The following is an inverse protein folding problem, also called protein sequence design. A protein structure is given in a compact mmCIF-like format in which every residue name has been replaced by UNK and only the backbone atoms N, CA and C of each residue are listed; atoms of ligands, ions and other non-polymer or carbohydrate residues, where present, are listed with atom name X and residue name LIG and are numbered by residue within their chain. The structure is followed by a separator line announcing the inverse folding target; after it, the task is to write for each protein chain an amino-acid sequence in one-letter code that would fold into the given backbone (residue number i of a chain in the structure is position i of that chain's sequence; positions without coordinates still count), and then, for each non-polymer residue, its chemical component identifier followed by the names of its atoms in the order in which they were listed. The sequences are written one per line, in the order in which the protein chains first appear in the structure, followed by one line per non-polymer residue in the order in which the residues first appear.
data_IF_728460412501
#
_entry.id   IF_728460412501
#
_cell.length_a   1.000
_cell.length_b   1.000
_cell.length_c   1.000
_cell.angle_alpha   90.00
_cell.angle_beta   90.00
_cell.angle_gamma   90.00
#
_symmetry.space_group_name_H-M   'P 1'
#
loop_
_entity.id
_entity.type
_entity.pdbx_description
1 polymer ?
#
# COMPACT_ATOMS: atom_id res chain seq x y z
N UNK A 1 12.27 -20.21 0.91
CA UNK A 1 11.23 -19.26 0.65
C UNK A 1 10.33 -18.72 1.62
N UNK A 2 9.84 -17.51 2.11
CA UNK A 2 9.11 -17.08 2.62
C UNK A 2 7.71 -17.76 2.34
N UNK A 3 6.70 -18.76 2.69
CA UNK A 3 5.45 -18.90 2.95
C UNK A 3 4.71 -17.78 1.98
N UNK A 4 4.26 -18.05 1.09
CA UNK A 4 3.62 -16.70 0.16
C UNK A 4 2.30 -16.70 1.32
N UNK A 5 1.76 -15.41 1.94
CA UNK A 5 1.26 -14.82 2.73
C UNK A 5 -0.19 -15.05 1.33
N UNK A 6 -1.34 -16.42 2.22
CA UNK A 6 -2.79 -15.99 1.02
C UNK A 6 -3.04 -14.54 0.76
N UNK A 7 -3.69 -14.38 -0.01
CA UNK A 7 -3.98 -13.25 -0.29
C UNK A 7 -5.07 -12.60 -0.03
N UNK A 8 -5.20 -11.45 0.28
CA UNK A 8 -6.77 -10.82 1.29
C UNK A 8 -7.67 -10.30 -0.61
N UNK A 9 -8.68 -10.26 0.06
CA UNK A 9 -9.74 -9.50 -1.39
C UNK A 9 -9.55 -7.92 -1.36
N UNK A 10 -8.97 -7.35 -0.18
CA UNK A 10 -8.97 -6.24 0.05
C UNK A 10 -7.42 -5.48 -0.44
N UNK A 11 -6.66 -6.36 -0.42
CA UNK A 11 -5.09 -5.95 -0.75
C UNK A 11 -4.46 -6.19 -2.29
N UNK A 12 -5.43 -7.34 -2.60
CA UNK A 12 -4.43 -7.74 -3.89
C UNK A 12 -6.14 -8.07 -4.97
N UNK A 13 -7.55 -8.67 -4.63
CA UNK A 13 -7.95 -8.56 -5.56
C UNK A 13 -9.05 -7.36 -5.97
N UNK A 14 -9.65 -6.50 -4.72
CA UNK A 14 -10.15 -5.66 -5.50
C UNK A 14 -9.59 -4.63 -6.13
N UNK A 15 -8.14 -4.44 -5.15
CA UNK A 15 -7.04 -3.53 -5.00
C UNK A 15 -7.76 -2.28 -4.36
N UNK A 16 -6.85 -1.24 -3.82
CA UNK A 16 -6.53 0.14 -3.40
C UNK A 16 -8.21 0.79 -4.04
N UNK A 17 -8.54 1.31 -3.08
CA UNK A 17 -9.74 2.92 -2.65
C UNK A 17 -8.96 3.28 -2.91
N UNK A 18 -8.97 4.48 -4.19
CA UNK A 18 -8.03 5.42 -5.01
C UNK A 18 -8.63 6.50 -5.23
N UNK A 19 -7.87 7.64 -5.70
CA UNK A 19 -8.04 8.43 -6.64
C UNK A 19 -7.52 8.41 -7.92
N UNK A 20 -7.98 7.97 -8.71
CA UNK A 20 -6.73 7.56 -10.35
C UNK A 20 -5.95 8.84 -10.65
N UNK A 21 -5.25 8.65 -11.67
CA UNK A 21 -5.20 7.66 -12.73
C UNK A 21 -5.11 6.32 -12.66
N UNK A 22 -3.56 5.64 -11.88
CA UNK A 22 -3.64 5.26 -12.02
C UNK A 22 -2.95 4.42 -10.28
N UNK A 23 -3.57 3.28 -10.39
CA UNK A 23 -3.20 2.35 -9.10
C UNK A 23 -1.93 1.87 -8.90
N UNK A 24 -0.90 1.94 -9.84
CA UNK A 24 0.76 1.34 -9.35
C UNK A 24 0.99 2.77 -9.22
N UNK A 25 0.64 3.84 -9.59
CA UNK A 25 1.29 5.31 -9.74
C UNK A 25 0.62 6.20 -8.24
N UNK A 26 -0.18 6.51 -8.55
CA UNK A 26 -0.92 7.36 -7.58
C UNK A 26 -1.40 6.67 -6.19
N UNK A 27 -1.31 5.32 -5.72
CA UNK A 27 -2.11 4.39 -4.79
C UNK A 27 -0.73 4.16 -4.01
N UNK A 28 0.17 3.55 -4.99
CA UNK A 28 1.10 3.34 -4.88
C UNK A 28 2.15 3.75 -4.06
N UNK A 29 2.04 5.32 -4.65
CA UNK A 29 3.36 6.50 -4.21
C UNK A 29 2.64 7.14 -2.97
N UNK A 30 1.43 7.30 -2.85
CA UNK A 30 0.69 7.28 -1.38
C UNK A 30 1.12 6.74 -0.31
N UNK A 31 1.39 5.14 -0.40
CA UNK A 31 2.11 4.35 0.24
C UNK A 31 3.44 4.47 0.48
N UNK A 32 4.09 4.39 -0.66
CA UNK A 32 5.55 5.17 -0.11
C UNK A 32 5.98 5.77 0.28
N UNK A 33 5.06 6.96 -0.14
CA UNK A 33 5.16 8.71 1.19
C UNK A 33 4.38 8.29 2.63
N UNK A 34 3.71 7.41 2.64
CA UNK A 34 3.79 7.23 4.22
C UNK A 34 4.43 6.50 4.68
N UNK A 35 4.94 5.71 4.43
CA UNK A 35 6.35 4.64 4.93
C UNK A 35 7.43 5.76 5.23
N UNK A 36 7.85 6.31 4.30
CA UNK A 36 8.86 7.53 4.02
C UNK A 36 8.32 8.49 5.07
N UNK A 37 7.21 9.17 5.82
CA UNK A 37 6.90 9.91 6.39
C UNK A 37 7.21 9.91 7.87
N UNK A 38 6.76 8.17 8.09
CA UNK A 38 6.84 7.44 9.35
C UNK A 38 8.13 7.16 9.60
N UNK A 39 8.81 6.90 8.89
CA UNK A 39 10.83 6.68 8.57
C UNK A 39 11.26 7.65 9.35
N UNK A 40 10.65 9.31 8.59
CA UNK A 40 11.46 10.37 8.77
C UNK A 40 10.84 10.97 10.67
N UNK A 41 9.95 9.96 11.25
CA UNK A 41 8.91 10.74 12.46
C UNK A 41 7.88 12.00 11.99
N UNK A 42 7.64 11.95 10.68
CA UNK A 42 6.48 12.76 10.77
C UNK A 42 6.91 13.59 9.45
N UNK A 43 6.06 14.52 8.88
CA UNK A 43 6.42 15.69 7.45
C UNK A 43 7.67 15.88 7.83
N UNK A 44 8.31 15.53 6.68
CA UNK A 44 9.90 15.93 5.89
C UNK A 44 10.18 17.20 5.96
N UNK A 45 10.76 17.84 6.39
CA UNK A 45 10.95 19.45 5.99
C UNK A 45 11.80 19.67 4.34
N UNK A 46 12.53 18.14 3.72
CA UNK A 46 13.04 18.62 2.74
C UNK A 46 12.79 17.14 2.12
N UNK A 47 12.48 16.89 0.74
CA UNK A 47 12.57 15.61 0.16
C UNK A 47 13.17 15.33 -1.27
N UNK A 48 14.16 15.04 -1.90
CA UNK A 48 15.00 14.19 -3.15
C UNK A 48 14.07 13.30 -3.21
N UNK A 49 13.54 13.06 -4.51
CA UNK A 49 13.29 11.91 -5.33
C UNK A 49 13.84 11.82 -6.31
N UNK A 50 14.26 10.25 -6.58
CA UNK A 50 14.84 10.26 -7.78
C UNK A 50 14.60 8.88 -8.67
N UNK A 51 14.62 9.05 -9.88
CA UNK A 51 14.01 7.75 -10.57
C UNK A 51 14.93 7.96 -11.90
N UNK A 52 15.00 6.45 -12.40
CA UNK A 52 15.75 5.88 -13.41
C UNK A 52 14.95 6.51 -14.79
N UNK A 53 16.32 7.18 -15.60
CA UNK A 53 16.02 7.76 -16.99
C UNK A 53 15.48 6.17 -17.61
N UNK A 54 15.73 4.95 -17.35
CA UNK A 54 15.29 3.48 -17.99
C UNK A 54 14.39 3.19 -17.34
N UNK A 55 13.41 3.57 -16.61
CA UNK A 55 12.27 3.03 -15.85
C UNK A 55 11.46 4.30 -16.40
N UNK A 56 9.92 3.25 -15.99
CA UNK A 56 9.07 4.02 -16.31
C UNK A 56 8.68 5.37 -15.87
N UNK A 57 8.86 5.79 -14.63
CA UNK A 57 8.45 6.81 -14.24
C UNK A 57 9.18 7.99 -14.33
N UNK A 58 10.04 8.18 -15.17
CA UNK A 58 10.98 8.85 -15.43
C UNK A 58 10.09 9.73 -16.72
N UNK A 59 8.91 9.31 -17.54
CA UNK A 59 8.13 9.69 -18.47
C UNK A 59 6.81 9.54 -17.75
N UNK A 60 5.85 9.43 -16.70
CA UNK A 60 5.03 9.01 -16.11
C UNK A 60 4.91 9.53 -14.62
N UNK A 61 5.90 9.79 -13.97
CA UNK A 61 5.40 10.24 -12.56
C UNK A 61 4.56 11.37 -12.42
N UNK A 62 4.52 12.52 -13.02
CA UNK A 62 3.27 13.23 -13.03
C UNK A 62 1.92 13.23 -13.97
N UNK A 63 2.30 12.25 -14.88
CA UNK A 63 1.41 12.88 -16.35
C UNK A 63 0.13 11.24 -15.27
N UNK A 64 1.23 10.14 -14.44
CA UNK A 64 -0.02 9.07 -13.90
C UNK A 64 -0.22 9.47 -12.22
N UNK A 65 0.42 10.35 -11.78
CA UNK A 65 -0.39 10.70 -10.52
C UNK A 65 0.76 10.35 -9.75
N UNK A 66 1.62 9.86 -9.64
CA UNK A 66 2.99 9.19 -8.89
C UNK A 66 3.31 10.38 -8.01
N UNK A 67 3.79 11.82 -8.37
CA UNK A 67 4.07 12.83 -7.64
C UNK A 67 2.69 13.24 -6.83
N UNK A 68 1.82 13.44 -7.19
CA UNK A 68 0.58 13.69 -6.61
C UNK A 68 0.34 12.59 -5.16
N UNK A 69 0.44 11.58 -5.59
CA UNK A 69 0.43 10.56 -4.66
C UNK A 69 1.65 10.51 -3.56
N UNK A 70 3.09 10.48 -4.18
CA UNK A 70 3.90 10.69 -3.12
C UNK A 70 3.28 11.88 -2.05
N UNK A 71 3.48 13.23 -2.66
CA UNK A 71 2.91 14.68 -1.92
C UNK A 71 1.78 14.12 -0.88
N UNK A 72 1.18 13.68 -1.27
CA UNK A 72 0.03 13.41 -0.29
C UNK A 72 0.04 11.92 0.91
N UNK A 73 0.89 11.31 0.14
CA UNK A 73 1.58 10.35 1.24
C UNK A 73 2.76 10.95 2.73
N UNK A 74 3.48 12.11 1.95
CA UNK A 74 4.23 12.42 2.79
C UNK A 74 3.72 13.57 3.86
N UNK A 75 2.28 14.13 3.34
CA UNK A 75 1.21 14.91 4.16
C UNK A 75 0.87 13.99 5.19
N UNK A 76 0.80 12.66 5.04
CA UNK A 76 0.29 11.16 5.90
C UNK A 76 -1.45 11.17 5.61
N UNK A 77 -1.65 11.61 4.22
CA UNK A 77 -3.12 10.99 3.68
C UNK A 77 -3.32 10.39 3.33
N UNK A 78 -4.50 9.31 2.72
CA UNK A 78 -5.06 8.29 2.19
C UNK A 78 -4.90 8.73 0.76
N UNK A 79 -5.19 7.46 0.31
CA UNK A 79 -5.40 7.03 -1.25
C UNK A 79 -6.57 7.66 -1.91
N UNK A 80 -7.64 7.73 -1.20
CA UNK A 80 -8.89 7.77 -1.74
C UNK A 80 -9.13 9.27 -1.05
N UNK A 81 -8.09 10.35 -0.34
CA UNK A 81 -7.93 11.69 0.35
C UNK A 81 -8.52 12.78 -1.07
N UNK A 82 -9.86 13.76 -0.64
CA UNK A 82 -10.52 14.11 -2.19
C UNK A 82 -9.23 15.21 -1.88
N UNK A 83 -8.00 15.85 -1.50
CA UNK A 83 -7.10 16.71 -1.63
C UNK A 83 -6.51 16.54 -2.34
N UNK A 84 -5.99 15.11 -2.80
CA UNK A 84 -4.66 14.39 -3.25
C UNK A 84 -4.66 15.45 -4.99
N UNK A 85 -5.92 15.79 -5.54
CA UNK A 85 -5.15 16.41 -6.90
C UNK A 85 -4.50 17.69 -6.59
N UNK A 86 -4.67 18.54 -5.79
CA UNK A 86 -3.98 19.38 -4.94
C UNK A 86 -2.96 18.92 -3.90
N UNK A 87 -2.32 18.19 -3.60
CA UNK A 87 -0.91 17.69 -2.38
C UNK A 87 0.05 18.61 -2.87
N UNK A 88 0.30 18.68 -4.32
CA UNK A 88 1.77 19.44 -4.61
C UNK A 88 1.52 21.01 -3.65
N UNK A 89 0.26 21.66 -3.78
CA UNK A 89 -0.09 22.68 -3.35
C UNK A 89 0.03 22.71 -1.22
N UNK A 90 -0.50 21.51 -1.04
CA UNK A 90 -0.38 21.22 0.70
C UNK A 90 0.84 21.12 0.87
N UNK A 91 1.40 20.48 0.05
CA UNK A 91 3.11 20.52 0.54
C UNK A 91 3.91 21.45 0.89
N UNK A 92 3.92 22.16 -0.22
CA UNK A 92 4.42 23.77 -0.40
C UNK A 92 3.71 24.52 1.22
N UNK A 93 2.74 24.51 1.08
CA UNK A 93 2.19 25.11 2.54
C UNK A 93 2.30 24.55 3.53
N UNK A 94 3.21 23.29 3.64
CA UNK A 94 3.66 22.66 4.95
C UNK A 94 4.89 22.79 5.49
N UNK A 95 6.01 24.01 4.26
CA UNK A 95 7.32 24.13 4.11
C UNK A 95 8.10 23.15 3.47
N UNK A 96 7.45 21.73 3.10
CA UNK A 96 8.32 20.67 2.21
C UNK A 96 9.34 21.23 1.57
N UNK A 97 10.55 21.04 1.40
CA UNK A 97 11.20 21.54 -0.20
C UNK A 97 11.75 20.19 -0.85
N UNK A 98 10.65 20.22 -1.86
CA UNK A 98 10.41 19.04 -3.00
C UNK A 98 11.22 19.08 -3.83
N UNK A 99 12.06 17.99 -4.10
CA UNK A 99 12.77 18.26 -5.76
C UNK A 99 12.56 16.41 -6.20
N UNK A 100 12.45 16.52 -7.26
CA UNK A 100 12.35 14.76 -8.13
C UNK A 100 13.29 15.33 -9.03
N UNK A 101 14.30 14.43 -9.78
CA UNK A 101 15.15 14.43 -10.20
C UNK A 101 15.55 13.03 -11.28
N UNK A 102 15.42 12.87 -12.15
CA UNK A 102 15.58 11.89 -13.47
C UNK A 102 17.05 11.73 -13.50
N UNK A 103 17.66 10.60 -13.06
CA UNK A 103 19.12 10.13 -13.44
C UNK A 103 19.48 8.78 -13.86
N UNK A 104 20.67 8.48 -14.54
CA UNK A 104 20.74 7.06 -14.92
C UNK A 104 21.27 6.53 -13.56
N UNK A 105 20.39 5.96 -12.92
CA UNK A 105 20.55 5.08 -11.83
C UNK A 105 21.18 3.41 -11.97
N UNK A 106 20.23 2.66 -13.14
CA UNK A 106 20.56 1.98 -13.33
C UNK A 106 20.05 0.44 -12.35
N UNK A 107 18.52 1.10 -12.07
CA UNK A 107 17.27 0.27 -11.21
C UNK A 107 17.37 -0.96 -11.58
N UNK A 108 17.19 -2.08 -11.46
CA UNK A 108 16.62 -3.45 -11.89
C UNK A 108 15.22 -3.39 -11.90
N UNK A 109 14.86 -2.48 -11.06
CA UNK A 109 12.80 -2.80 -10.91
C UNK A 109 12.67 -1.25 -12.11
N UNK A 110 11.68 -1.36 -13.08
CA UNK A 110 11.28 -0.17 -13.59
C UNK A 110 10.28 1.15 -12.70
N UNK A 111 9.77 0.40 -12.17
CA UNK A 111 9.08 1.31 -11.09
C UNK A 111 9.69 1.75 -9.58
N UNK A 112 11.09 2.21 -9.61
CA UNK A 112 11.46 2.39 -8.42
C UNK A 112 11.75 3.34 -7.97
N UNK A 113 11.27 3.62 -6.82
CA UNK A 113 11.77 5.10 -5.82
C UNK A 113 12.64 5.28 -4.62
N UNK A 114 13.73 6.24 -5.66
CA UNK A 114 14.71 6.37 -4.54
C UNK A 114 14.43 7.84 -4.06
N UNK A 115 13.73 7.74 -2.54
CA UNK A 115 13.63 8.85 -1.51
C UNK A 115 14.88 9.17 -0.86
N UNK A 116 15.08 10.16 -0.59
CA UNK A 116 16.16 11.24 0.79
C UNK A 116 15.35 12.58 0.83
N UNK A 117 14.97 11.67 2.91
CA UNK A 117 14.31 12.88 3.57
C UNK A 117 15.03 13.18 4.54
N UNK A 118 14.73 14.50 4.89
CA UNK A 118 15.40 15.34 6.18
C UNK A 118 14.74 15.79 7.15
N UNK A 119 14.56 15.86 7.81
CA UNK A 119 13.48 16.19 9.38
C UNK A 119 14.86 16.13 10.73
N UNK A 120 14.64 17.53 11.26
CA UNK A 120 15.70 17.71 12.30
C UNK A 120 16.50 17.63 12.31
N UNK A 121 17.61 17.83 11.11
CA UNK A 121 18.90 17.68 11.13
C UNK A 121 19.43 15.81 11.00
N UNK A 122 18.52 15.27 10.66
CA UNK A 122 18.71 13.53 10.17
C UNK A 122 18.11 13.99 8.85
N UNK A 123 18.99 12.68 8.27
CA UNK A 123 18.58 12.28 6.73
C UNK A 123 18.49 10.82 6.63
N UNK A 124 17.31 10.78 6.43
CA UNK A 124 16.77 9.38 5.78
C UNK A 124 16.47 8.77 4.18
N UNK A 125 16.70 7.98 4.10
CA UNK A 125 17.01 7.60 2.59
C UNK A 125 15.99 6.04 2.69
N UNK A 126 15.00 5.81 1.57
CA UNK A 126 13.96 4.61 1.70
C UNK A 126 14.40 4.51 -0.24
N UNK A 127 14.63 2.91 -0.38
CA UNK A 127 14.20 2.60 -1.64
C UNK A 127 12.57 1.69 -1.71
N UNK A 128 11.93 2.11 -2.40
CA UNK A 128 10.83 1.44 -2.69
C UNK A 128 10.50 0.83 -3.93
N UNK A 129 9.62 0.24 -4.19
CA UNK A 129 9.37 -0.26 -5.79
C UNK A 129 7.93 -0.59 -5.53
N UNK A 130 7.07 0.08 -6.78
CA UNK A 130 5.79 -0.50 -7.23
C UNK A 130 5.48 -1.40 -7.91
N UNK A 131 4.72 -2.58 -7.36
CA UNK A 131 4.88 -3.67 -7.88
C UNK A 131 3.65 -4.25 -8.84
N UNK A 132 2.84 -3.15 -8.95
CA UNK A 132 1.93 -3.20 -9.18
C UNK A 132 0.65 -3.44 -8.62
N UNK A 133 -0.98 -2.88 -9.22
CA UNK A 133 -2.14 -3.01 -8.18
C UNK A 133 -2.28 -2.12 -7.51
N UNK A 134 -1.09 -0.93 -6.53
CA UNK A 134 -0.96 -0.38 -5.54
C UNK A 134 -0.32 -0.82 -4.80
N UNK A 135 0.39 -1.88 -4.98
CA UNK A 135 0.89 -2.77 -4.14
C UNK A 135 2.49 -2.26 -4.23
N UNK A 136 3.20 -2.27 -3.33
CA UNK A 136 4.85 -1.75 -2.92
C UNK A 136 5.86 -2.63 -1.96
N UNK A 137 7.31 -2.44 -2.35
CA UNK A 137 7.83 -3.46 -1.94
C UNK A 137 9.32 -2.51 -0.91
N UNK A 138 9.45 -2.27 -0.11
CA UNK A 138 10.26 -1.23 0.41
C UNK A 138 11.66 -2.45 0.26
N UNK A 139 12.53 -1.85 -0.10
CA UNK A 139 13.88 -2.64 -0.43
C UNK A 139 15.02 -2.30 0.30
N UNK A 140 15.13 -0.88 0.72
CA UNK A 140 16.19 -0.77 1.52
C UNK A 140 15.50 0.53 2.47
N UNK A 141 16.30 0.94 3.64
CA UNK A 141 16.15 1.66 4.89
C UNK A 141 17.56 2.05 5.22
N UNK A 142 18.00 3.31 4.89
CA UNK A 142 19.21 3.90 5.15
C UNK A 142 20.62 3.14 4.93
N UNK A 143 20.31 2.72 3.45
CA UNK A 143 21.60 1.80 3.19
C UNK A 143 21.24 0.25 3.18
N UNK A 144 20.77 -0.38 4.47
CA UNK A 144 20.09 -1.92 4.71
C UNK A 144 18.99 -2.62 3.65
N UNK A 145 19.83 -3.76 3.30
CA UNK A 145 18.23 -4.47 2.66
C UNK A 145 17.39 -4.87 3.28
N UNK A 146 16.07 -4.53 3.36
CA UNK A 146 14.71 -5.30 3.86
C UNK A 146 14.08 -5.27 2.85
N UNK A 147 12.94 -6.03 3.80
CA UNK A 147 11.69 -6.67 2.93
C UNK A 147 10.58 -6.04 3.14
N UNK A 148 9.62 -5.25 2.92
CA UNK A 148 8.55 -4.56 3.72
C UNK A 148 7.38 -4.44 2.65
N UNK A 149 6.81 -5.05 2.96
CA UNK A 149 5.65 -4.82 1.99
C UNK A 149 4.28 -3.42 2.73
N UNK A 150 4.76 -3.16 3.69
CA UNK A 150 3.75 -1.90 4.21
C UNK A 150 2.51 -2.88 5.05
N UNK A 151 2.33 -3.74 5.27
CA UNK A 151 1.22 -4.67 5.68
C UNK A 151 1.61 -5.07 7.15
N UNK A 152 2.59 -4.91 7.50
CA UNK A 152 2.81 -4.74 9.19
C UNK A 152 3.26 -3.35 9.93
N UNK A 153 2.82 -3.27 11.25
CA UNK A 153 3.73 -2.15 12.08
C UNK A 153 5.08 -2.52 12.32
N UNK A 154 5.66 -1.86 11.54
CA UNK A 154 7.27 -1.67 11.96
C UNK A 154 7.89 -1.08 12.77
N UNK A 155 8.90 -1.80 13.64
CA UNK A 155 9.71 -1.07 14.44
C UNK A 155 11.26 -0.97 13.86
N UNK A 156 12.06 -0.46 13.64
CA UNK A 156 13.46 -0.58 12.94
C UNK A 156 14.80 0.11 13.96
N UNK A 157 14.85 -0.51 14.71
CA UNK A 157 15.74 -0.45 15.75
C UNK A 157 17.72 -0.27 14.60
N UNK A 158 18.23 0.85 15.25
CA UNK A 158 19.69 0.87 14.90
C UNK A 158 20.60 0.09 16.08
N UNK A 159 21.37 -0.54 15.97
CA UNK A 159 21.92 -1.20 17.31
C UNK A 159 23.50 -1.16 17.09
N UNK A 160 24.03 -1.30 18.47
CA UNK A 160 25.39 -1.38 18.75
C UNK A 160 25.66 -3.04 18.48
N UNK A 161 27.08 -3.36 18.03
CA UNK A 161 27.64 -4.78 17.68
C UNK A 161 26.46 -5.65 16.34
N UNK A 162 26.54 -6.43 16.94
CA UNK A 162 25.76 -7.44 15.66
C UNK A 162 24.59 -7.74 15.32
N UNK A 163 24.11 -6.48 16.98
CA UNK A 163 22.39 -7.05 16.84
C UNK A 163 21.86 -8.47 17.48
N UNK A 164 22.36 -9.65 17.12
CA UNK A 164 21.92 -10.35 17.28
C UNK A 164 21.84 -10.96 18.68
N UNK A 165 21.93 -10.29 19.54
CA UNK A 165 21.61 -10.19 20.95
C UNK A 165 20.15 -9.46 21.42
N UNK A 166 20.31 -8.38 20.48
CA UNK A 166 18.47 -7.73 20.66
C UNK A 166 17.81 -8.64 20.01
N UNK A 167 17.80 -9.13 18.67
CA UNK A 167 17.32 -10.11 18.00
C UNK A 167 16.62 -11.29 18.60
N UNK A 168 17.87 -11.79 19.28
CA UNK A 168 17.39 -13.10 20.28
C UNK A 168 16.85 -12.65 21.34
N UNK A 169 16.62 -11.19 22.38
CA UNK A 169 15.68 -10.96 23.53
C UNK A 169 14.02 -11.12 22.91
N UNK A 170 14.15 -10.16 21.85
CA UNK A 170 12.58 -9.90 21.20
C UNK A 170 12.42 -11.47 20.36
N UNK A 171 13.04 -12.09 19.58
CA UNK A 171 12.50 -13.94 19.73
C UNK A 171 12.12 -14.24 20.60
N UNK A 172 12.99 -14.17 21.82
CA UNK A 172 12.28 -15.39 22.92
C UNK A 172 11.07 -14.67 23.47
N UNK A 173 10.37 -13.54 23.30
CA UNK A 173 9.27 -13.11 23.86
C UNK A 173 8.01 -14.04 23.24
N UNK A 174 8.09 -14.16 21.48
CA UNK A 174 7.48 -14.69 20.59
C UNK A 174 6.14 -14.09 20.38
N UNK A 175 6.02 -12.59 20.88
CA UNK A 175 4.58 -12.45 20.58
C UNK A 175 4.93 -10.93 19.41
N UNK A 176 5.94 -11.18 18.13
CA UNK A 176 6.40 -10.37 17.22
C UNK A 176 6.27 -11.17 15.55
N UNK A 177 5.94 -10.84 14.69
CA UNK A 177 5.33 -11.84 13.10
C UNK A 177 6.77 -12.25 12.85
N UNK A 178 7.56 -11.31 12.68
CA UNK A 178 9.47 -11.52 12.24
C UNK A 178 10.44 -10.50 12.95
N UNK A 179 11.25 -10.91 13.05
CA UNK A 179 12.63 -10.15 13.61
C UNK A 179 13.77 -10.32 12.59
N UNK A 180 14.01 -9.69 12.31
CA UNK A 180 15.38 -9.54 11.26
C UNK A 180 16.45 -8.52 11.47
N UNK A 181 18.02 -9.22 11.33
CA UNK A 181 19.05 -8.40 11.23
C UNK A 181 18.73 -8.04 9.90
N UNK A 182 20.02 -7.05 9.35
CA UNK A 182 20.39 -6.39 8.39
C UNK A 182 21.14 -5.48 8.82
N UNK A 183 21.74 -4.81 7.47
CA UNK A 183 22.99 -3.69 7.59
C UNK A 183 23.97 -4.28 8.04
N UNK A 184 25.10 -3.27 8.26
CA UNK A 184 26.62 -3.67 8.67
C UNK A 184 27.02 -2.32 9.49
N UNK A 185 26.24 -1.01 9.21
CA UNK A 185 27.09 -0.03 9.92
C UNK A 185 26.57 1.22 9.50
N UNK A 186 25.43 1.37 10.42
CA UNK A 186 24.75 0.88 11.67
C UNK A 186 24.08 -0.72 11.56
N UNK A 187 24.15 -1.60 12.29
CA UNK A 187 23.64 -2.76 11.86
C UNK A 187 21.92 -2.42 12.60
N UNK A 188 21.06 -3.13 12.10
CA UNK A 188 19.61 -2.56 12.28
C UNK A 188 19.11 -4.39 12.75
N UNK A 189 18.14 -3.92 13.82
CA UNK A 189 16.89 -4.97 13.91
C UNK A 189 15.47 -4.69 13.36
N UNK A 190 15.18 -5.29 12.32
CA UNK A 190 13.61 -4.61 11.64
C UNK A 190 12.68 -6.05 12.36
N UNK A 191 11.91 -5.33 13.25
CA UNK A 191 10.57 -6.04 13.66
C UNK A 191 9.55 -5.57 13.39
N UNK A 192 8.81 -6.70 12.81
CA UNK A 192 7.51 -6.61 11.99
C UNK A 192 6.35 -7.35 13.12
N UNK A 193 5.46 -6.76 13.46
CA UNK A 193 4.57 -7.04 14.31
C UNK A 193 2.97 -6.48 13.96
N UNK A 194 2.15 -6.48 15.09
CA UNK A 194 0.86 -6.21 15.12
C UNK A 194 0.44 -4.95 15.86
N UNK A 195 1.65 -4.58 16.38
CA UNK A 195 1.71 -3.26 17.21
C UNK A 195 3.24 -2.87 17.10
N UNK A 196 3.33 -1.62 17.10
CA UNK A 196 4.82 -0.79 17.39
C UNK A 196 5.48 -1.69 18.78
N UNK A 197 6.63 -1.43 18.89
CA UNK A 197 7.28 -1.49 20.32
C UNK A 197 7.09 -0.71 20.67
N UNK A 198 6.70 -0.57 22.24
CA UNK A 198 6.60 0.66 23.05
C UNK A 198 8.27 0.88 23.72
N UNK A 199 7.71 2.32 24.28
CA UNK A 199 9.37 2.78 24.84
C UNK A 199 10.08 2.35 26.15
N UNK A 200 9.23 1.62 26.63
CA UNK A 200 9.61 0.71 27.75
C UNK A 200 10.10 -0.74 27.20
N UNK A 201 9.57 -0.98 26.22
CA UNK A 201 10.06 -2.27 25.66
C UNK A 201 11.07 -2.11 25.12
N UNK A 202 11.74 -0.89 24.30
CA UNK A 202 12.88 -0.43 23.67
C UNK A 202 13.58 -0.70 24.35
N UNK A 203 13.37 0.46 26.13
CA UNK A 203 14.55 0.73 26.84
C UNK A 203 14.94 -0.52 27.49
N UNK A 204 14.66 -1.49 27.44
CA UNK A 204 14.57 -3.06 27.84
C UNK A 204 15.75 -3.96 27.32
N UNK A 205 16.05 -3.13 25.95
CA UNK A 205 16.78 -3.86 24.78
C UNK A 205 17.94 -3.51 25.03
N UNK A 206 18.76 -4.13 24.68
CA UNK A 206 20.22 -4.14 24.77
C UNK A 206 21.06 -3.19 23.61
N UNK A 207 21.51 -2.52 23.73
CA UNK A 207 22.57 -1.51 22.52
C UNK A 207 21.67 -0.95 21.57
N UNK A 208 20.50 -0.63 21.94
CA UNK A 208 19.29 0.17 21.09
C UNK A 208 19.89 1.70 20.94
N UNK A 209 20.49 2.48 19.64
CA UNK A 209 20.39 3.49 19.36
C UNK A 209 19.53 4.55 19.02
N UNK A 210 18.75 4.21 18.57
CA UNK A 210 17.64 4.60 17.55
C UNK A 210 16.47 3.66 17.28
N UNK A 211 15.01 4.52 17.46
CA UNK A 211 14.02 3.84 16.94
C UNK A 211 13.02 4.58 15.79
N UNK A 212 12.92 3.77 15.32
CA UNK A 212 11.77 4.19 14.23
C UNK A 212 10.43 3.69 13.70
N UNK A 213 9.37 4.03 13.73
CA UNK A 213 8.37 3.07 13.89
C UNK A 213 7.62 3.31 12.64
N UNK A 214 6.96 2.21 11.49
CA UNK A 214 6.04 2.41 10.72
C UNK A 214 4.93 1.84 10.84
N UNK A 215 4.07 2.78 10.19
CA UNK A 215 2.28 2.42 10.25
C UNK A 215 2.17 1.30 9.18
N UNK A 216 1.22 0.22 9.28
CA UNK A 216 0.80 -0.46 8.12
C UNK A 216 -0.01 0.79 7.38
N UNK A 217 -0.02 0.41 6.01
CA UNK A 217 -0.33 0.95 4.76
C UNK A 217 -1.13 0.07 3.72
N UNK A 218 -1.34 -1.13 4.31
CA UNK A 218 -2.76 -2.04 3.42
C UNK A 218 -3.81 -2.25 4.55
N UNK A 219 -4.52 -2.33 3.42
CA UNK A 219 -6.15 -2.45 4.32
C UNK A 219 -6.32 -3.62 5.07
N UNK A 220 -5.48 -4.26 4.51
CA UNK A 220 -5.53 -5.80 5.74
C UNK A 220 -3.86 -6.14 6.23
N UNK A 221 -3.79 -6.12 7.72
CA UNK A 221 -2.28 -6.61 8.15
C UNK A 221 -2.00 -8.03 7.28
N UNK A 222 -0.95 -8.87 7.59
CA UNK A 222 -0.46 -9.76 7.54
C UNK A 222 0.24 -9.96 9.04
N UNK A 223 -0.51 -11.58 9.20
CA UNK A 223 0.25 -11.94 10.75
C UNK A 223 1.16 -13.68 10.45
N UNK A 224 1.97 -13.97 11.46
CA UNK A 224 2.51 -15.18 11.28
C UNK A 224 1.48 -16.36 11.46
N UNK A 225 1.63 -17.18 10.76
CA UNK A 225 1.18 -18.66 11.22
C UNK A 225 -0.27 -18.23 11.01
N UNK A 226 -0.48 -17.65 9.48
CA UNK A 226 -2.42 -17.12 9.82
C UNK A 226 -2.44 -18.73 8.75
N UNK A 227 -3.86 -19.20 8.82
CA UNK A 227 -4.50 -20.06 8.41
C UNK A 227 -5.73 -19.58 7.71
N UNK A 228 -5.89 -20.05 6.27
CA UNK A 228 -7.48 -19.83 5.99
C UNK A 228 -7.73 -20.88 5.79
N UNK A 229 -9.07 -20.91 5.57
CA UNK A 229 -10.37 -22.38 5.23
C UNK A 229 -10.16 -22.89 4.13
N UNK A 230 -9.34 -22.19 3.07
CA UNK A 230 -9.09 -22.50 1.52
C UNK A 230 -8.01 -21.75 1.17
N UNK A 231 -7.48 -22.72 0.17
CA UNK A 231 -6.43 -21.84 -0.64
C UNK A 231 -6.88 -21.73 -2.32
N UNK A 232 -7.39 -22.59 -2.86
CA UNK A 232 -8.05 -22.94 -4.02
C UNK A 232 -9.13 -23.27 -4.00
N UNK A 233 -10.46 -22.82 -5.13
CA UNK A 233 -11.63 -23.42 -5.34
C UNK A 233 -11.70 -24.97 -5.07
N UNK A 234 -10.83 -25.88 -5.31
CA UNK A 234 -11.05 -26.88 -5.15
C UNK A 234 -11.13 -27.63 -3.75
N UNK A 235 -10.29 -26.95 -2.89
CA UNK A 235 -10.33 -27.56 -1.36
C UNK A 235 -11.64 -26.21 -1.14
N UNK A 236 -12.55 -25.64 -1.51
CA UNK A 236 -13.60 -25.31 -1.23
C UNK A 236 -14.70 -25.83 -1.42
N UNK A 237 -14.01 -26.30 -2.48
CA UNK A 237 -15.94 -27.03 -3.01
C UNK A 237 -15.38 -28.40 -2.05
N UNK A 238 -14.69 -29.29 -1.81
CA UNK A 238 -14.49 -30.24 -1.13
C UNK A 238 -14.71 -29.99 0.77
N UNK A 239 -14.84 -28.68 1.25
CA UNK A 239 -15.01 -28.53 2.28
C UNK A 239 -16.14 -27.80 2.27
N UNK A 240 -17.16 -27.42 1.44
CA UNK A 240 -18.52 -26.96 1.21
C UNK A 240 -19.91 -27.50 0.95
N UNK A 241 -20.44 -27.77 1.53
CA UNK A 241 -21.98 -28.53 1.69
C UNK A 241 -22.33 -27.00 0.46
N UNK A 242 -22.36 -27.14 -1.59
CA UNK A 242 -22.38 -25.99 -2.21
C UNK A 242 -24.27 -25.44 -1.88
N UNK A 243 -25.50 -27.11 -1.64
CA UNK A 243 -26.47 -26.15 -1.37
C UNK A 243 -26.92 -25.84 -0.26
N UNK A 244 -26.07 -25.12 1.03
CA UNK A 244 -26.65 -25.15 2.19
C UNK A 244 -25.78 -23.60 2.23
N UNK A 245 -24.68 -23.21 1.65
CA UNK A 245 -23.49 -21.70 1.87
C UNK A 245 -23.27 -21.38 0.49
N UNK A 246 -23.89 -19.86 0.77
CA UNK A 246 -24.23 -19.20 -0.54
C UNK A 246 -22.18 -18.83 -0.60
N UNK A 247 -21.71 -18.37 -1.60
CA UNK A 247 -20.04 -17.83 -2.16
C UNK A 247 -19.74 -17.02 -1.19
N UNK A 248 -20.32 -16.20 -1.45
CA UNK A 248 -20.59 -14.96 -0.05
C UNK A 248 -20.15 -15.47 1.41
N UNK A 249 -20.87 -16.34 1.80
CA UNK A 249 -20.50 -16.68 3.33
C UNK A 249 -19.12 -17.45 3.21
N UNK A 250 -18.00 -18.13 2.16
CA UNK A 250 -17.11 -18.43 1.64
C UNK A 250 -15.68 -17.17 1.67
N UNK A 251 -15.96 -16.65 0.96
CA UNK A 251 -15.35 -15.47 0.76
C UNK A 251 -15.35 -14.55 2.57
N UNK A 252 -16.27 -14.41 2.83
CA UNK A 252 -16.44 -13.65 4.33
C UNK A 252 -15.62 -14.32 5.38
N UNK A 253 -15.90 -15.55 5.80
CA UNK A 253 -15.15 -16.53 6.29
C UNK A 253 -13.44 -16.48 5.69
N UNK A 254 -13.24 -16.56 4.85
CA UNK A 254 -11.42 -16.83 4.36
C UNK A 254 -10.93 -14.96 4.25
N UNK A 255 -11.77 -14.00 4.35
CA UNK A 255 -11.09 -12.72 4.46
C UNK A 255 -11.44 -12.08 6.49
N UNK A 256 -11.93 -12.64 7.01
CA UNK A 256 -12.03 -12.73 8.41
C UNK A 256 -11.00 -13.89 8.86
N UNK A 257 -10.60 -14.73 8.33
CA UNK A 257 -9.04 -15.75 8.85
C UNK A 257 -8.40 -15.00 8.35
N UNK A 258 -8.34 -14.16 7.25
CA UNK A 258 -6.51 -13.61 6.56
C UNK A 258 -6.23 -12.56 7.06
N UNK A 259 -7.31 -11.48 7.59
CA UNK A 259 -7.36 -9.96 8.50
C UNK A 259 -6.87 -10.44 9.59
N UNK A 260 -7.67 -11.39 9.98
CA UNK A 260 -7.91 -11.82 11.99
C UNK A 260 -9.20 -10.65 11.97
N UNK A 261 -10.04 -10.24 11.24
CA UNK A 261 -11.03 -9.15 10.79
C UNK A 261 -12.39 -10.20 11.60
N UNK A 262 -13.44 -9.39 12.37
CA UNK A 262 -14.89 -9.71 12.44
C UNK A 262 -15.71 -9.66 11.30
N UNK A 263 -16.52 -10.38 11.09
CA UNK A 263 -17.44 -10.39 10.05
C UNK A 263 -18.13 -8.58 9.35
N UNK A 264 -18.36 -7.99 10.86
CA UNK A 264 -18.65 -6.99 10.75
C UNK A 264 -17.98 -6.06 9.83
N UNK A 265 -16.20 -5.63 10.67
CA UNK A 265 -15.97 -5.14 9.81
C UNK A 265 -15.21 -5.38 8.03
N UNK A 266 -15.70 -7.19 8.07
CA UNK A 266 -15.17 -7.15 6.67
C UNK A 266 -16.48 -6.28 5.58
N UNK A 267 -17.92 -6.98 6.18
CA UNK A 267 -18.69 -6.21 5.03
C UNK A 267 -18.80 -5.01 5.76
N UNK A 268 -18.26 -4.29 6.68
CA UNK A 268 -18.48 -2.34 6.45
C UNK A 268 -17.31 -2.04 5.57
N UNK A 269 -16.32 -2.89 5.35
CA UNK A 269 -15.19 -2.11 3.91
C UNK A 269 -15.85 -2.33 2.76
N UNK A 270 -16.83 -3.49 2.41
CA UNK A 270 -17.29 -4.33 1.23
C UNK A 270 -17.90 -2.83 1.42
N UNK A 271 -19.15 -2.67 2.08
CA UNK A 271 -19.70 -1.70 1.69
C UNK A 271 -19.75 -0.26 1.32
N UNK A 272 -18.29 0.13 1.99
CA UNK A 272 -17.40 1.36 1.65
C UNK A 272 -16.94 1.47 -0.29
N UNK A 273 -16.82 0.50 -0.64
CA UNK A 273 -16.17 -0.44 -1.85
C UNK A 273 -17.72 -0.02 -2.75
N UNK A 274 -18.59 -0.85 -2.86
CA UNK A 274 -19.89 -0.76 -3.27
C UNK A 274 -20.60 0.34 -3.16
N UNK A 275 -20.13 0.92 -2.16
CA UNK A 275 -20.99 2.75 -2.20
C UNK A 275 -19.70 3.57 -3.33
N UNK A 276 -18.54 3.77 -3.25
CA UNK A 276 -18.06 4.08 -3.97
C UNK A 276 -17.85 3.47 -5.44
N UNK A 277 -18.12 2.72 -5.60
CA UNK A 277 -17.98 2.16 -7.27
C UNK A 277 -19.81 2.69 -7.93
N UNK A 278 -20.93 2.88 -7.05
CA UNK A 278 -22.11 2.84 -7.51
C UNK A 278 -22.04 4.32 -7.80
N UNK A 279 -21.47 5.18 -6.60
CA UNK A 279 -21.43 6.86 -6.82
C UNK A 279 -20.27 6.86 -8.12
N UNK A 280 -19.58 6.14 -8.54
CA UNK A 280 -18.88 6.43 -9.95
C UNK A 280 -19.35 6.11 -11.11
N UNK A 281 -20.62 4.84 -11.03
CA UNK A 281 -21.64 4.73 -11.90
C UNK A 281 -22.43 5.65 -12.63
N UNK A 282 -22.30 6.35 -11.37
CA UNK A 282 -23.94 7.35 -11.34
C UNK A 282 -22.88 8.58 -11.95
N UNK A 283 -21.60 9.30 -11.58
CA UNK A 283 -21.03 9.89 -11.91
C UNK A 283 -20.85 9.79 -13.69
N UNK A 284 -20.38 8.90 -13.69
CA UNK A 284 -20.43 8.21 -15.26
C UNK A 284 -21.44 8.50 -16.14
N UNK A 285 -22.79 8.13 -15.60
CA UNK A 285 -23.97 8.20 -16.29
C UNK A 285 -24.58 10.12 -16.54
N UNK A 286 -24.64 10.49 -15.42
CA UNK A 286 -24.32 11.78 -15.50
C UNK A 286 -23.52 12.63 -16.06
N UNK A 287 -22.27 12.05 -16.37
CA UNK A 287 -21.40 13.00 -17.12
C UNK A 287 -20.46 13.63 -16.32
N UNK A 288 -19.19 13.14 -16.97
CA UNK A 288 -17.80 14.15 -16.32
C UNK A 288 -17.08 14.49 -17.39
N UNK A 289 -16.48 15.49 -17.24
CA UNK A 289 -15.24 16.31 -18.14
C UNK A 289 -14.26 16.35 -17.85
N UNK A 290 -13.78 15.32 -18.28
CA UNK A 290 -12.33 15.71 -18.09
C UNK A 290 -10.92 16.54 -19.65
N UNK A 291 -10.41 16.79 -18.96
CA UNK A 291 -9.13 18.37 -19.40
C UNK A 291 -9.11 17.54 -20.92
N UNK A 292 -8.12 15.92 -20.08
CA UNK A 292 -7.15 15.32 -21.26
C UNK A 292 -8.37 13.77 -22.13
N UNK A 293 -9.59 13.95 -22.26
CA UNK A 293 -10.32 13.06 -22.75
C UNK A 293 -9.79 12.82 -24.28
N UNK A 294 -9.45 11.48 -24.55
CA UNK A 294 -9.35 11.24 -25.50
C UNK A 294 -10.21 10.73 -26.50
N UNK A 295 -11.19 10.07 -25.72
CA UNK A 295 -12.26 9.23 -26.35
C UNK A 295 -13.50 9.70 -25.95
N UNK A 296 -14.82 9.86 -26.64
CA UNK A 296 -16.28 10.82 -26.06
C UNK A 296 -16.80 10.24 -25.04
N UNK A 297 -17.67 10.40 -24.47
CA UNK A 297 -18.16 9.80 -23.36
C UNK A 297 -19.88 9.08 -24.12
N UNK A 298 -18.87 7.86 -23.71
CA UNK A 298 -20.29 6.55 -24.20
C UNK A 298 -21.38 6.09 -23.33
N UNK A 299 -20.77 5.90 -22.19
CA UNK A 299 -21.39 5.04 -20.88
C UNK A 299 -23.21 5.90 -20.54
N UNK A 300 -23.53 6.93 -20.69
CA UNK A 300 -24.62 7.26 -20.73
C UNK A 300 -25.98 7.25 -22.03
N UNK A 301 -24.43 7.02 -23.35
CA UNK A 301 -25.76 6.58 -24.47
C UNK A 301 -25.54 4.81 -24.41
N UNK A 302 -24.92 4.36 -24.03
CA UNK A 302 -24.67 2.88 -23.71
C UNK A 302 -25.80 2.25 -22.43
N UNK A 303 -25.81 2.79 -21.13
CA UNK A 303 -27.05 2.88 -20.20
C UNK A 303 -28.30 2.89 -20.85
N UNK A 304 -28.78 4.44 -21.98
CA UNK A 304 -29.51 4.46 -22.52
C UNK A 304 -30.52 3.10 -23.74
N UNK A 305 -29.36 2.80 -24.44
CA UNK A 305 -29.74 1.53 -25.26
C UNK A 305 -30.01 0.04 -24.60
N UNK A 306 -29.25 0.54 -23.27
CA UNK A 306 -29.73 -0.76 -22.29
C UNK A 306 -31.26 -1.05 -22.02
N UNK A 307 -31.74 0.05 -21.34
CA UNK A 307 -33.03 0.62 -20.60
C UNK A 307 -34.07 0.45 -21.81
N UNK A 308 -33.57 0.65 -23.26
CA UNK A 308 -34.38 0.73 -23.97
C UNK A 308 -34.25 -0.89 -25.02
N UNK A 309 -33.71 -1.79 -24.24
CA UNK A 309 -33.45 -3.32 -24.68
C UNK A 309 -33.07 -3.48 -26.46
N UNK A 310 -32.28 -1.66 -27.02
CA UNK A 310 -31.47 -2.04 -27.69
C UNK A 310 -30.23 -2.85 -28.35
N UNK A 311 -29.89 -3.49 -26.93
CA UNK A 311 -28.48 -3.87 -26.96
C UNK A 311 -29.06 -5.22 -27.66
N UNK A 312 -27.67 -6.46 -28.40
CA UNK A 312 -28.00 -7.53 -28.84
C UNK A 312 -28.10 -8.47 -27.93
N UNK A 313 -27.47 -8.80 -27.01
CA UNK A 313 -27.59 -9.12 -25.57
C UNK A 313 -27.69 -8.59 -24.32
N UNK A 314 -29.04 -8.37 -23.93
CA UNK A 314 -29.75 -7.72 -22.46
C UNK A 314 -28.78 -8.00 -21.36
N UNK A 315 -28.27 -8.97 -21.62
CA UNK A 315 -27.33 -9.76 -20.20
C UNK A 315 -26.82 -9.63 -19.00
N UNK A 316 -25.94 -10.21 -18.69
CA UNK A 316 -25.15 -9.88 -17.74
C UNK A 316 -23.70 -9.25 -17.92
N UNK A 317 -23.36 -9.59 -18.89
CA UNK A 317 -22.08 -8.77 -19.72
C UNK A 317 -22.15 -7.79 -20.08
N UNK A 318 -23.43 -7.01 -20.65
CA UNK A 318 -23.83 -5.69 -20.77
C UNK A 318 -23.74 -4.74 -19.56
N UNK A 319 -24.30 -5.33 -18.39
CA UNK A 319 -24.05 -4.50 -17.56
C UNK A 319 -23.04 -4.64 -16.43
N UNK A 320 -21.71 -5.29 -16.97
CA UNK A 320 -20.58 -5.65 -16.41
C UNK A 320 -19.59 -4.92 -17.52
N UNK A 321 -19.67 -3.98 -18.46
CA UNK A 321 -19.63 -3.35 -19.03
C UNK A 321 -19.87 -1.69 -18.92
N UNK A 322 -21.02 -1.50 -18.22
CA UNK A 322 -21.06 -0.34 -17.84
C UNK A 322 -20.30 -0.11 -16.50
#
# INVERSE_FOLDING_TARGET
MPATLPPSIFNDVVGPVMRGPSSSHSAASVRIGRLARDLCGGTPESALVEFDTEGSLATTHESQGSDMGLFAGLLGWEADDERLPRSGEFLRAAGVAMAIRIATLHDPHPNTYRLTLRRGGKEHRLVALSTGGGMIEVVAIDGAAVTLYGDYTVTVLDVDGDGAATAATLRDRGDFDDVVVTGSSPVRVVVCAQRPLGDAEVAALPAVRRVRRMEPVLPVRSRRGLTVPFLHAGEMVQTADPTTRPLSEFALAYECARGGLDRDAVLAQMRKILAIVRAGVQQGLAGTEYRDRILPRQSHRFAALMEQGKLIDGGVLNRAIL
#
